data_IF_904252334596
#
_entry.id   IF_904252334596
#
_cell.length_a   1.000
_cell.length_b   1.000
_cell.length_c   1.000
_cell.angle_alpha   90.00
_cell.angle_beta   90.00
_cell.angle_gamma   90.00
#
_symmetry.space_group_name_H-M   'P 1'
#
loop_
_entity.id
_entity.type
_entity.pdbx_description
1 polymer ?
#
# COMPACT_ATOMS: atom_id res chain seq x y z
N UNK A 1 -12.15 -2.30 -12.55
CA UNK A 1 -13.42 -2.34 -11.94
C UNK A 1 -13.32 -1.83 -10.90
N UNK A 2 -14.00 -0.50 -11.18
CA UNK A 2 -13.56 1.08 -9.51
C UNK A 2 -14.39 0.59 -8.64
N UNK A 3 -13.75 0.81 -7.54
CA UNK A 3 -13.66 0.65 -6.19
C UNK A 3 -14.47 1.55 -5.32
N UNK A 4 -15.36 2.02 -4.40
CA UNK A 4 -15.82 3.08 -3.96
C UNK A 4 -15.67 2.58 -2.60
N UNK A 5 -15.06 3.76 -1.84
CA UNK A 5 -15.17 3.76 -0.55
C UNK A 5 -15.32 5.26 0.14
N UNK A 6 -16.77 5.01 0.84
CA UNK A 6 -17.51 5.74 1.78
C UNK A 6 -16.43 6.64 2.77
N UNK A 7 -16.29 7.79 2.85
CA UNK A 7 -15.48 8.48 3.53
C UNK A 7 -16.48 8.94 4.95
N UNK A 8 -17.54 8.99 5.14
CA UNK A 8 -18.43 9.02 6.18
C UNK A 8 -19.71 8.15 5.95
N UNK A 9 -19.89 7.18 6.82
CA UNK A 9 -21.09 6.79 7.10
C UNK A 9 -21.67 6.58 8.38
N UNK A 10 -23.17 6.11 8.68
CA UNK A 10 -23.64 5.79 9.63
C UNK A 10 -24.25 4.94 10.05
N UNK A 11 -23.56 4.02 10.94
CA UNK A 11 -24.05 2.40 11.16
C UNK A 11 -24.69 2.91 12.37
N UNK A 12 -25.97 1.72 12.51
CA UNK A 12 -26.95 1.81 14.14
C UNK A 12 -26.95 3.18 15.01
N UNK A 13 -26.86 4.63 14.24
CA UNK A 13 -26.80 5.50 14.57
C UNK A 13 -25.77 6.24 14.84
N UNK A 14 -24.51 5.39 14.90
CA UNK A 14 -22.88 5.96 14.80
C UNK A 14 -22.59 6.82 13.58
N UNK A 15 -22.09 7.55 13.60
CA UNK A 15 -21.28 8.44 12.84
C UNK A 15 -20.02 7.87 12.45
N UNK A 16 -19.56 7.57 11.83
CA UNK A 16 -18.23 6.64 11.37
C UNK A 16 -17.30 7.76 9.84
N UNK A 17 -16.07 7.85 10.60
CA UNK A 17 -15.42 8.51 9.14
C UNK A 17 -14.44 7.76 9.74
N UNK A 18 -13.95 7.64 7.96
CA UNK A 18 -12.75 6.74 7.07
C UNK A 18 -11.44 7.55 7.65
N UNK A 19 -10.61 6.66 8.20
CA UNK A 19 -9.34 6.92 9.24
C UNK A 19 -8.18 7.23 8.24
N UNK A 20 -7.97 5.21 7.31
CA UNK A 20 -7.25 5.38 6.54
C UNK A 20 -7.75 3.80 5.65
N UNK A 21 -6.88 3.64 4.74
CA UNK A 21 -7.03 2.23 3.89
C UNK A 21 -5.63 2.04 3.52
N UNK A 22 -5.81 0.60 4.42
CA UNK A 22 -4.94 -0.29 3.72
C UNK A 22 -4.75 -1.18 3.12
N UNK A 23 -3.98 -1.47 1.81
CA UNK A 23 -4.04 -2.00 0.84
C UNK A 23 -2.75 -3.00 0.81
N UNK A 24 -2.61 -4.05 0.58
CA UNK A 24 -1.58 -5.31 0.32
C UNK A 24 -1.24 -5.68 -1.24
N UNK A 25 -0.02 -5.69 -1.28
CA UNK A 25 0.82 -6.15 -2.72
C UNK A 25 1.19 -7.52 -2.68
N UNK A 26 0.36 -8.24 -3.55
CA UNK A 26 1.15 -9.67 -3.17
C UNK A 26 1.64 -10.27 -4.49
N UNK A 27 3.12 -10.53 -4.35
CA UNK A 27 3.66 -11.49 -5.46
C UNK A 27 3.86 -12.81 -5.59
N UNK A 28 3.35 -13.46 -6.41
CA UNK A 28 3.84 -15.32 -6.05
C UNK A 28 4.62 -15.30 -7.34
N UNK A 29 5.61 -16.11 -6.96
CA UNK A 29 6.48 -16.87 -7.26
C UNK A 29 6.07 -18.59 -7.71
N UNK A 30 5.26 -18.85 -7.02
CA UNK A 30 5.15 -20.43 -7.09
C UNK A 30 3.75 -20.42 -6.57
N UNK A 31 3.32 -22.30 -6.46
CA UNK A 31 1.72 -22.16 -6.39
C UNK A 31 1.76 -22.56 -4.65
N UNK A 32 3.09 -23.24 -4.01
CA UNK A 32 2.85 -23.65 -2.52
C UNK A 32 2.09 -22.56 -1.53
N UNK A 33 1.52 -22.84 -0.81
CA UNK A 33 1.31 -21.42 0.57
C UNK A 33 2.11 -20.58 0.82
N UNK A 34 3.52 -20.90 0.84
CA UNK A 34 4.14 -20.19 1.02
C UNK A 34 4.90 -18.80 -0.12
N UNK A 35 4.59 -19.37 -1.17
CA UNK A 35 5.46 -19.05 -2.49
C UNK A 35 4.93 -17.60 -2.75
N UNK A 36 4.79 -16.43 -1.87
CA UNK A 36 4.66 -14.95 -2.01
C UNK A 36 5.27 -14.46 -0.97
N UNK A 37 5.01 -12.94 -1.67
CA UNK A 37 4.98 -11.77 -0.95
C UNK A 37 4.49 -11.11 -0.73
N UNK A 38 4.33 -9.96 0.28
CA UNK A 38 3.77 -9.13 0.34
C UNK A 38 4.02 -7.88 1.23
N UNK A 39 3.50 -6.60 0.09
CA UNK A 39 3.91 -5.16 0.03
C UNK A 39 2.80 -4.74 0.96
N UNK A 40 3.15 -3.54 1.65
CA UNK A 40 1.74 -2.95 2.32
C UNK A 40 2.03 -1.45 1.76
N UNK A 41 1.01 -0.37 1.55
CA UNK A 41 0.45 1.12 1.49
C UNK A 41 -0.72 1.09 2.18
N UNK A 42 -0.36 2.55 2.80
CA UNK A 42 -1.47 3.10 3.17
C UNK A 42 -1.69 4.57 3.12
N UNK A 43 -2.95 4.94 2.91
CA UNK A 43 -3.96 5.87 2.71
C UNK A 43 -3.96 6.06 3.72
N UNK A 44 -3.83 7.52 4.33
CA UNK A 44 -4.21 8.18 5.70
C UNK A 44 -5.41 9.09 5.60
N UNK A 45 -6.17 9.57 5.98
CA UNK A 45 -7.44 10.52 5.76
C UNK A 45 -7.44 11.13 7.21
N UNK A 46 -7.39 12.55 7.04
CA UNK A 46 -6.99 13.82 7.80
C UNK A 46 -7.94 14.98 7.56
N UNK A 47 -9.21 15.19 8.46
CA UNK A 47 -9.31 16.82 7.94
C UNK A 47 -8.43 18.29 8.11
N UNK A 48 -7.27 17.94 8.08
CA UNK A 48 -6.33 18.62 8.43
C UNK A 48 -4.95 17.66 7.70
N UNK A 49 -4.13 18.22 6.52
CA UNK A 49 -3.13 17.28 6.33
C UNK A 49 -2.08 18.55 6.47
N UNK A 50 -0.81 18.28 6.85
CA UNK A 50 0.12 18.83 6.96
C UNK A 50 0.95 19.12 5.20
N UNK A 51 1.46 20.37 4.73
CA UNK A 51 1.42 20.85 3.41
C UNK A 51 2.49 19.69 2.62
N UNK A 52 3.23 19.42 3.51
CA UNK A 52 4.86 18.51 2.97
C UNK A 52 4.38 16.88 2.94
N UNK A 53 3.03 16.81 3.73
CA UNK A 53 2.38 14.88 3.29
C UNK A 53 0.74 14.95 2.58
N UNK A 54 0.77 16.44 1.96
CA UNK A 54 -0.07 16.64 0.56
C UNK A 54 0.12 15.62 -0.71
N UNK A 55 -0.20 14.67 -0.99
CA UNK A 55 -0.07 14.31 -2.74
C UNK A 55 -0.62 15.23 -3.23
N UNK A 56 0.11 14.99 -5.14
CA UNK A 56 -0.76 16.17 -5.77
C UNK A 56 -1.93 15.54 -6.29
N UNK A 57 -2.78 16.12 -6.55
CA UNK A 57 -3.48 15.60 -7.44
C UNK A 57 -4.13 16.71 -8.72
N UNK A 58 -4.80 16.07 -9.65
CA UNK A 58 -4.65 16.87 -10.78
C UNK A 58 -6.22 17.68 -10.54
N UNK A 59 -6.50 18.12 -11.96
CA UNK A 59 -7.64 19.69 -12.28
C UNK A 59 -8.77 18.52 -11.67
N UNK A 60 -9.30 17.07 -12.01
CA UNK A 60 -10.16 16.31 -11.78
C UNK A 60 -10.24 15.70 -10.75
N UNK A 61 -9.30 15.92 -9.12
CA UNK A 61 -9.06 15.79 -8.09
C UNK A 61 -8.78 14.41 -7.67
N UNK A 62 -7.93 13.77 -9.01
CA UNK A 62 -7.52 12.45 -9.02
C UNK A 62 -5.88 12.37 -8.70
N UNK A 63 -5.54 11.29 -7.89
CA UNK A 63 -3.97 11.13 -7.51
C UNK A 63 -3.66 10.07 -7.69
N UNK A 64 -2.90 9.94 -8.80
CA UNK A 64 -1.90 8.64 -9.18
C UNK A 64 -0.34 9.01 -8.95
N UNK A 65 -0.02 7.38 -8.49
CA UNK A 65 1.32 7.28 -7.93
C UNK A 65 1.82 6.15 -8.79
N UNK A 66 3.10 6.03 -9.26
CA UNK A 66 3.47 4.93 -9.71
C UNK A 66 4.67 4.39 -9.06
N UNK A 67 4.54 3.05 -8.64
CA UNK A 67 5.83 2.61 -7.74
C UNK A 67 6.28 1.07 -8.68
N UNK A 68 7.51 0.70 -8.14
CA UNK A 68 8.07 -0.28 -8.73
C UNK A 68 8.40 -1.34 -7.45
N UNK A 69 7.93 -2.62 -7.81
CA UNK A 69 8.29 -4.09 -7.55
C UNK A 69 9.49 -4.78 -7.63
N UNK A 70 10.35 -4.89 -6.70
CA UNK A 70 11.35 -5.70 -6.90
C UNK A 70 11.33 -7.15 -6.04
N UNK A 71 12.27 -8.22 -6.27
CA UNK A 71 12.38 -9.36 -5.57
C UNK A 71 13.92 -8.99 -4.10
N UNK A 72 13.60 -8.84 -3.48
CA UNK A 72 15.00 -9.20 -2.60
C UNK A 72 15.04 -10.10 -1.71
N UNK A 73 16.30 -10.89 -2.28
CA UNK A 73 17.23 -12.21 -1.62
C UNK A 73 17.61 -11.79 -0.03
N UNK A 74 17.16 -12.68 0.40
CA UNK A 74 18.39 -12.51 1.81
C UNK A 74 18.16 -13.90 2.39
N UNK A 75 19.84 -14.20 3.02
CA UNK A 75 19.79 -15.46 3.98
C UNK A 75 19.00 -15.44 5.23
N UNK A 76 18.42 -16.48 6.05
CA UNK A 76 17.99 -15.96 7.71
C UNK A 76 18.32 -17.48 8.11
N UNK A 77 18.62 -17.27 9.54
CA UNK A 77 19.15 -17.80 10.82
C UNK A 77 20.14 -18.86 10.80
N UNK A 78 20.38 -19.35 11.52
CA UNK A 78 22.03 -20.31 11.38
C UNK A 78 21.91 -21.26 9.86
N UNK A 79 20.99 -21.77 9.71
CA UNK A 79 20.78 -22.34 8.23
C UNK A 79 20.54 -21.63 7.22
N UNK A 80 20.91 -20.61 7.90
CA UNK A 80 20.60 -19.58 5.83
C UNK A 80 19.79 -20.08 5.14
N UNK A 81 18.63 -20.25 5.18
CA UNK A 81 17.78 -20.38 4.84
C UNK A 81 17.65 -19.26 3.34
N UNK A 82 17.08 -19.31 2.28
CA UNK A 82 16.91 -18.24 1.43
C UNK A 82 15.47 -17.93 0.92
N UNK A 83 15.39 -16.18 1.66
CA UNK A 83 14.19 -15.93 1.55
C UNK A 83 14.15 -14.66 0.55
N UNK A 84 12.85 -14.84 -0.13
CA UNK A 84 12.15 -13.50 -0.99
C UNK A 84 11.43 -12.76 -0.13
N UNK A 85 11.82 -11.67 -0.44
CA UNK A 85 10.59 -10.40 0.22
C UNK A 85 10.41 -9.78 -0.60
N UNK A 86 9.15 -9.23 -0.87
CA UNK A 86 8.36 -8.35 -2.23
C UNK A 86 8.90 -6.90 -1.36
N UNK A 87 9.81 -6.40 -2.28
CA UNK A 87 9.73 -4.76 -1.85
C UNK A 87 9.26 -3.90 -3.03
N UNK A 88 8.25 -2.72 -2.37
CA UNK A 88 7.19 -2.22 -3.73
C UNK A 88 7.71 -0.76 -3.21
N UNK A 89 9.11 -0.19 -4.06
CA UNK A 89 8.53 1.35 -3.34
C UNK A 89 8.01 2.35 -4.97
N UNK A 90 8.12 3.21 -4.09
CA UNK A 90 7.62 5.02 -4.78
C UNK A 90 8.65 5.14 -5.50
N UNK A 91 8.31 5.01 -7.40
CA UNK A 91 9.31 5.72 -8.20
C UNK A 91 9.53 6.92 -7.99
N UNK A 92 9.86 7.69 -7.07
CA UNK A 92 10.34 9.08 -7.28
C UNK A 92 11.84 8.91 -8.41
N UNK A 93 12.24 10.33 -8.35
CA UNK A 93 13.84 10.86 -8.88
C UNK A 93 14.53 10.31 -8.38
N UNK A 94 14.91 9.82 -7.35
CA UNK A 94 16.11 8.71 -6.75
C UNK A 94 15.67 7.32 -6.84
N UNK A 95 14.55 6.54 -6.95
CA UNK A 95 14.10 5.04 -7.77
C UNK A 95 13.72 4.55 -6.01
#
# INVERSE_FOLDING_TARGET
RDSKILLRRTVSGCPLVLQSIDFYIYGWYGKARGDFGRDSALIVVRDKLVEVKKGTFNAAGESEFAGQCQWLFRTAGKTRVLRKLLDCKRMDETG
#
